data_IF_818938005686
#
_entry.id   IF_818938005686
#
_cell.length_a   1.000
_cell.length_b   1.000
_cell.length_c   1.000
_cell.angle_alpha   90.00
_cell.angle_beta   90.00
_cell.angle_gamma   90.00
#
_symmetry.space_group_name_H-M   'P 1'
#
loop_
_entity.id
_entity.type
_entity.pdbx_description
1 polymer ?
#
# COMPACT_ATOMS: atom_id res chain seq x y z
N UNK A 1 -36.27 35.66 8.88
CA UNK A 1 -34.91 34.76 9.02
C UNK A 1 -33.91 35.57 10.31
N UNK A 2 -33.83 35.46 11.26
CA UNK A 2 -33.30 35.91 12.68
C UNK A 2 -32.20 35.44 12.15
N UNK A 3 -30.83 36.68 12.90
CA UNK A 3 -29.43 36.49 12.66
C UNK A 3 -28.73 35.56 13.17
N UNK A 4 -29.47 34.97 14.34
CA UNK A 4 -28.79 34.18 15.38
C UNK A 4 -29.25 32.76 14.54
N UNK A 5 -30.28 32.43 13.69
CA UNK A 5 -30.34 30.97 12.85
C UNK A 5 -28.90 31.02 11.83
N UNK A 6 -29.22 32.35 11.19
CA UNK A 6 -28.00 32.18 10.17
C UNK A 6 -27.11 31.67 10.59
N UNK A 7 -25.92 32.35 11.56
CA UNK A 7 -24.73 31.80 12.51
C UNK A 7 -24.50 30.47 12.73
N UNK A 8 -25.98 29.79 13.40
CA UNK A 8 -25.73 28.66 13.58
C UNK A 8 -26.06 27.91 12.54
N UNK A 9 -26.38 27.92 11.53
CA UNK A 9 -26.90 27.05 10.22
C UNK A 9 -25.22 27.27 9.66
N UNK A 10 -24.35 28.43 8.88
CA UNK A 10 -23.16 28.51 9.06
C UNK A 10 -21.74 27.76 9.83
N UNK A 11 -22.16 27.62 11.03
CA UNK A 11 -21.67 27.12 12.13
C UNK A 11 -21.49 25.67 11.92
N UNK A 12 -22.85 25.25 11.61
CA UNK A 12 -22.76 23.39 11.34
C UNK A 12 -22.11 23.41 10.33
N UNK A 13 -22.58 24.02 9.28
CA UNK A 13 -21.44 23.66 7.68
C UNK A 13 -20.60 23.79 8.26
N UNK A 14 -19.91 24.73 8.44
CA UNK A 14 -18.37 24.92 8.81
C UNK A 14 -17.77 23.54 9.71
N UNK A 15 -18.46 22.84 10.68
CA UNK A 15 -18.10 21.97 11.49
C UNK A 15 -18.12 20.69 10.49
N UNK A 16 -19.37 20.43 9.86
CA UNK A 16 -19.62 19.30 8.97
C UNK A 16 -18.18 18.89 8.13
N UNK A 17 -18.06 20.07 7.53
CA UNK A 17 -16.96 20.46 6.30
C UNK A 17 -15.69 19.84 7.01
N UNK A 18 -15.16 20.31 8.56
CA UNK A 18 -14.12 19.64 8.92
C UNK A 18 -13.91 18.73 9.43
N UNK A 19 -15.18 17.64 10.04
CA UNK A 19 -15.08 16.04 9.84
C UNK A 19 -15.24 15.67 8.38
N UNK A 20 -15.57 15.82 7.60
CA UNK A 20 -15.53 15.10 6.38
C UNK A 20 -14.14 15.30 5.15
N UNK A 21 -13.40 16.12 5.73
CA UNK A 21 -12.15 16.45 5.11
C UNK A 21 -11.36 14.85 5.47
N UNK A 22 -10.93 15.02 7.13
CA UNK A 22 -10.08 13.83 7.71
C UNK A 22 -10.29 12.51 6.32
N UNK A 23 -11.81 12.40 6.17
CA UNK A 23 -11.86 10.70 5.64
C UNK A 23 -11.72 10.70 4.14
N UNK A 24 -11.67 11.73 4.01
CA UNK A 24 -11.02 11.93 2.24
C UNK A 24 -9.96 11.41 1.96
N UNK A 25 -8.76 11.87 2.78
CA UNK A 25 -7.70 12.09 2.55
C UNK A 25 -6.85 10.81 3.51
N UNK A 26 -7.21 9.78 3.47
CA UNK A 26 -7.03 8.78 3.81
C UNK A 26 -5.81 7.82 2.59
N UNK A 27 -5.12 8.29 1.92
CA UNK A 27 -4.52 7.59 1.36
C UNK A 27 -3.96 6.08 1.29
N UNK A 28 -4.23 4.85 0.59
CA UNK A 28 -4.07 3.67 0.92
C UNK A 28 -2.52 3.48 0.40
N UNK A 29 -1.23 2.73 1.14
CA UNK A 29 -0.43 2.58 0.97
C UNK A 29 -0.34 1.41 -0.05
N UNK A 30 0.08 1.62 -1.51
CA UNK A 30 -0.30 -0.11 -2.39
C UNK A 30 1.20 -0.53 -2.02
N UNK A 31 1.22 -2.08 -1.90
CA UNK A 31 2.56 -2.86 -1.87
C UNK A 31 2.19 -3.83 -3.14
N UNK A 32 3.52 -4.08 -3.60
CA UNK A 32 3.63 -4.67 -5.28
C UNK A 32 4.72 -5.60 -4.31
N UNK A 33 4.77 -6.81 -4.38
CA UNK A 33 5.79 -8.02 -3.97
C UNK A 33 5.75 -8.94 -5.11
N UNK A 34 7.33 -9.22 -5.81
CA UNK A 34 7.39 -9.54 -6.93
C UNK A 34 7.85 -10.82 -6.34
N UNK A 35 7.62 -12.21 -6.62
CA UNK A 35 7.75 -13.40 -5.69
C UNK A 35 7.67 -14.38 -7.41
N UNK A 36 8.25 -15.63 -6.96
CA UNK A 36 8.68 -17.04 -7.30
C UNK A 36 8.22 -17.91 -6.29
N UNK A 37 7.48 -18.97 -6.88
CA UNK A 37 7.67 -20.51 -6.53
C UNK A 37 9.07 -21.05 -6.88
N UNK A 38 9.53 -21.84 -5.67
CA UNK A 38 10.99 -22.38 -5.74
C UNK A 38 11.67 -21.19 -5.68
N UNK A 39 11.90 -20.39 -5.40
CA UNK A 39 12.87 -19.17 -5.37
C UNK A 39 13.33 -19.08 -3.69
N UNK A 40 14.63 -19.17 -3.44
CA UNK A 40 14.64 -19.97 -1.86
C UNK A 40 14.46 -18.21 -1.09
N UNK A 41 14.96 -17.41 -1.72
CA UNK A 41 15.40 -16.18 -0.92
C UNK A 41 13.33 -15.60 -0.97
N UNK A 42 12.57 -16.24 -1.57
CA UNK A 42 10.98 -15.89 -1.52
C UNK A 42 10.71 -16.70 -0.55
N UNK A 43 10.91 -17.76 -0.68
CA UNK A 43 10.59 -18.45 0.54
C UNK A 43 10.47 -18.08 1.73
N UNK A 44 11.87 -17.16 2.19
CA UNK A 44 11.98 -16.15 3.24
C UNK A 44 10.90 -15.47 3.53
N UNK A 45 11.04 -14.94 2.29
CA UNK A 45 9.60 -13.59 2.70
C UNK A 45 8.41 -13.75 2.49
N UNK A 46 8.21 -14.39 2.16
CA UNK A 46 6.80 -15.16 1.48
C UNK A 46 6.15 -15.20 2.95
N UNK A 47 6.41 -15.73 3.97
CA UNK A 47 5.45 -15.65 4.86
C UNK A 47 5.82 -14.21 6.19
N UNK A 48 7.09 -13.82 6.07
CA UNK A 48 6.77 -12.23 6.05
C UNK A 48 5.85 -11.36 5.53
N UNK A 49 5.86 -11.42 4.15
CA UNK A 49 5.24 -10.59 3.63
C UNK A 49 3.30 -10.76 4.00
N UNK A 50 3.07 -12.50 4.45
CA UNK A 50 1.87 -12.96 5.17
C UNK A 50 1.31 -12.43 6.38
N UNK A 51 2.19 -12.28 6.89
CA UNK A 51 2.57 -11.64 8.37
C UNK A 51 1.57 -9.95 8.30
N UNK A 52 2.53 -9.51 7.18
CA UNK A 52 2.24 -7.79 6.93
C UNK A 52 1.22 -8.16 6.52
N UNK A 53 0.49 -8.73 5.80
CA UNK A 53 -1.20 -8.20 5.20
C UNK A 53 -1.62 -8.70 6.22
N UNK A 54 -1.68 -10.00 7.30
CA UNK A 54 -2.83 -10.02 8.35
C UNK A 54 -2.14 -9.07 9.10
N UNK A 55 -1.54 -8.52 9.59
CA UNK A 55 -1.33 -7.25 10.62
C UNK A 55 -1.93 -6.21 10.24
N UNK A 56 -1.75 -5.80 8.83
CA UNK A 56 -2.01 -4.45 7.94
C UNK A 56 -3.73 -4.82 7.79
N UNK A 57 -4.36 -6.05 8.00
CA UNK A 57 -5.42 -6.24 7.03
C UNK A 57 -6.80 -4.83 7.31
N UNK A 58 -7.18 -4.42 8.06
CA UNK A 58 -7.87 -3.31 8.26
C UNK A 58 -6.81 -1.79 8.53
N UNK A 59 -6.27 -1.79 7.94
CA UNK A 59 -5.21 -0.46 7.47
C UNK A 59 -5.29 0.12 6.14
N UNK A 60 -5.03 0.98 5.84
CA UNK A 60 -4.81 1.32 4.60
C UNK A 60 -3.41 0.51 3.84
N UNK A 61 -2.80 -0.33 4.11
CA UNK A 61 -2.05 -1.12 3.39
C UNK A 61 -2.76 -2.73 2.33
N UNK A 62 -2.81 -1.98 0.95
CA UNK A 62 -3.24 -3.01 0.13
C UNK A 62 -1.68 -3.83 -1.03
N UNK A 63 -1.68 -5.11 -0.31
CA UNK A 63 -0.41 -5.86 -0.71
C UNK A 63 -0.88 -6.72 -1.72
N UNK A 64 -0.37 -6.74 -2.94
CA UNK A 64 -0.54 -7.24 -4.47
C UNK A 64 0.85 -7.69 -4.20
N UNK A 65 0.42 -9.56 -4.09
CA UNK A 65 1.72 -10.56 -4.77
C UNK A 65 1.71 -11.07 -6.33
N UNK A 66 2.69 -10.88 -7.12
CA UNK A 66 2.80 -10.69 -8.17
C UNK A 66 3.75 -12.40 -8.26
N UNK A 67 2.95 -12.92 -8.84
CA UNK A 67 3.70 -14.62 -9.78
C UNK A 67 4.41 -14.05 -11.00
N UNK A 68 5.51 -13.79 -10.86
CA UNK A 68 6.50 -13.35 -11.67
C UNK A 68 6.42 -14.42 -12.85
N UNK A 69 6.72 -15.52 -12.87
CA UNK A 69 6.61 -16.94 -13.54
C UNK A 69 5.50 -16.55 -14.96
N UNK A 70 4.59 -15.87 -14.29
CA UNK A 70 3.41 -15.39 -15.29
C UNK A 70 4.04 -14.45 -16.13
N UNK A 71 3.37 -14.60 -17.27
CA UNK A 71 3.73 -13.04 -18.51
C UNK A 71 3.27 -12.01 -17.55
N UNK A 72 2.26 -11.72 -17.18
CA UNK A 72 1.65 -10.63 -16.77
C UNK A 72 2.60 -10.28 -16.11
N UNK A 73 2.70 -11.34 -14.80
CA UNK A 73 3.68 -10.26 -13.65
C UNK A 73 5.06 -10.50 -13.61
N UNK A 74 5.46 -10.86 -15.03
CA UNK A 74 6.53 -10.68 -15.41
C UNK A 74 7.25 -9.57 -16.31
N UNK A 75 5.98 -9.29 -16.88
CA UNK A 75 5.82 -7.57 -17.60
C UNK A 75 5.38 -6.58 -16.80
N UNK A 76 5.22 -6.66 -15.56
CA UNK A 76 4.99 -6.06 -14.55
C UNK A 76 5.98 -5.96 -14.13
N UNK A 77 6.89 -6.74 -13.08
CA UNK A 77 7.94 -6.70 -12.64
C UNK A 77 9.20 -5.97 -13.60
N UNK A 78 9.30 -6.51 -15.27
CA UNK A 78 10.75 -6.13 -15.89
C UNK A 78 10.20 -4.32 -15.99
N UNK A 79 8.94 -3.66 -15.56
CA UNK A 79 8.87 -2.08 -15.87
C UNK A 79 9.96 -1.57 -14.71
N UNK A 80 9.96 -2.17 -13.39
CA UNK A 80 10.60 -1.37 -12.51
C UNK A 80 12.47 -1.43 -12.64
N UNK A 81 12.45 -2.83 -13.58
CA UNK A 81 13.83 -2.91 -13.90
C UNK A 81 14.58 -3.61 -12.77
N UNK A 82 13.73 -4.29 -11.89
CA UNK A 82 14.85 -5.33 -11.08
C UNK A 82 15.70 -6.41 -11.50
N UNK A 83 16.20 -7.11 -10.93
CA UNK A 83 17.46 -7.72 -11.34
C UNK A 83 17.05 -8.99 -10.94
N UNK A 84 16.34 -9.22 -9.99
CA UNK A 84 16.12 -10.69 -9.19
C UNK A 84 14.89 -10.54 -8.22
N UNK A 85 14.00 -11.83 -7.89
CA UNK A 85 12.85 -11.29 -6.95
C UNK A 85 13.97 -12.15 -5.80
N UNK A 86 12.94 -12.01 -4.32
CA UNK A 86 11.89 -11.34 -4.25
C UNK A 86 12.31 -9.53 -4.40
N UNK A 87 11.43 -8.60 -5.54
CA UNK A 87 11.20 -7.54 -5.18
C UNK A 87 10.46 -7.19 -4.36
N UNK A 88 10.20 -5.25 -3.77
CA UNK A 88 9.05 -4.71 -3.39
C UNK A 88 8.94 -3.14 -4.42
N UNK A 89 7.48 -3.02 -4.19
CA UNK A 89 7.54 -1.35 -4.69
C UNK A 89 6.57 -0.75 -3.93
N UNK A 90 6.54 -0.12 -3.37
CA UNK A 90 5.41 0.62 -2.53
C UNK A 90 4.96 2.05 -3.39
N UNK A 91 3.75 2.20 -3.23
CA UNK A 91 2.92 3.56 -4.13
C UNK A 91 3.33 3.72 -5.79
N UNK A 92 3.74 2.40 -6.80
CA UNK A 92 4.20 2.58 -7.67
C UNK A 92 5.75 3.25 -7.84
N UNK A 93 6.14 3.88 -6.64
CA UNK A 93 7.36 4.46 -6.61
C UNK A 93 8.91 4.13 -6.44
N UNK A 94 8.76 3.67 -5.13
CA UNK A 94 9.65 3.45 -4.23
C UNK A 94 9.75 2.15 -4.62
N UNK A 95 11.28 1.92 -4.88
CA UNK A 95 12.00 0.31 -5.44
C UNK A 95 12.48 -0.26 -4.47
N UNK A 96 12.33 -1.26 -3.99
CA UNK A 96 13.21 -2.00 -2.98
C UNK A 96 13.70 -3.61 -3.54
N UNK A 97 14.98 -3.41 -4.01
CA UNK A 97 15.44 -5.03 -4.34
C UNK A 97 15.61 -5.60 -3.68
N UNK A 98 16.03 -7.12 -3.84
CA UNK A 98 16.18 -8.10 -2.86
C UNK A 98 17.23 -7.54 -1.79
N UNK A 99 18.37 -7.23 -1.84
CA UNK A 99 19.48 -6.66 -0.89
C UNK A 99 18.68 -5.69 -0.11
N UNK A 100 18.02 -4.85 -0.17
CA UNK A 100 16.99 -3.89 1.03
C UNK A 100 15.76 -4.43 1.83
N UNK A 101 15.57 -5.51 1.51
CA UNK A 101 14.61 -6.21 1.81
C UNK A 101 15.32 -7.11 3.04
N UNK A 102 15.34 -6.16 4.39
CA UNK A 102 15.79 -6.75 5.65
C UNK A 102 14.74 -6.79 6.90
N UNK A 103 14.83 -7.63 7.60
CA UNK A 103 14.18 -7.15 8.77
C UNK A 103 14.92 -6.36 9.97
N UNK A 104 14.43 -4.80 10.66
CA UNK A 104 14.88 -4.23 11.55
C UNK A 104 15.63 -4.98 12.42
N UNK A 105 16.53 -5.06 12.97
CA UNK A 105 17.38 -5.21 14.05
C UNK A 105 17.23 -4.40 15.43
#
# INVERSE_FOLDING_TARGET
>A
MNKISYTISVLVVVCLYLILIPMACANSITVQYFHQKGCHDCEITDPIVDRIETQYKNNTIIISKIETSTVDGFNQWNKYGFLEVPAIVVNNETKLPKEEITEEK
#
